data_IF_777556521223
#
_entry.id   IF_777556521223
#
_cell.length_a   1.000
_cell.length_b   1.000
_cell.length_c   1.000
_cell.angle_alpha   90.00
_cell.angle_beta   90.00
_cell.angle_gamma   90.00
#
_symmetry.space_group_name_H-M   'P 1'
#
loop_
_entity.id
_entity.type
_entity.pdbx_description
1 polymer ?
#
# COMPACT_ATOMS: atom_id res chain seq x y z
N UNK A 1 -15.19 -1.65 -12.95
CA UNK A 1 -14.96 -1.05 -11.30
C UNK A 1 -13.15 -1.52 -11.16
N UNK A 2 -12.45 -0.74 -10.21
CA UNK A 2 -11.13 -1.40 -10.28
C UNK A 2 -10.77 -2.33 -9.58
N UNK A 3 -9.31 -2.57 -9.12
CA UNK A 3 -8.48 -3.69 -8.48
C UNK A 3 -7.88 -3.03 -7.50
N UNK A 4 -7.71 -3.98 -6.32
CA UNK A 4 -6.77 -3.12 -4.77
C UNK A 4 -5.68 -4.31 -4.93
N UNK A 5 -4.68 -3.91 -4.47
CA UNK A 5 -3.32 -4.46 -4.05
C UNK A 5 -3.02 -4.60 -2.76
N UNK A 6 -3.57 -5.65 -1.82
CA UNK A 6 -3.49 -5.65 -0.66
C UNK A 6 -1.77 -6.38 -0.17
N UNK A 7 -1.41 -5.62 0.61
CA UNK A 7 0.08 -5.93 1.19
C UNK A 7 -0.11 -5.86 2.63
N UNK A 8 0.55 -7.15 3.27
CA UNK A 8 0.37 -6.73 4.65
C UNK A 8 2.22 -6.87 5.12
N UNK A 9 2.29 -6.22 6.26
CA UNK A 9 3.75 -5.71 6.32
C UNK A 9 3.65 -6.40 8.23
N UNK A 10 4.99 -7.41 8.31
CA UNK A 10 5.01 -7.66 10.06
C UNK A 10 5.94 -6.41 10.85
N UNK A 11 6.38 -6.56 12.32
CA UNK A 11 6.97 -5.65 12.74
C UNK A 11 7.16 -4.42 12.56
N UNK A 12 5.79 -3.99 12.19
CA UNK A 12 5.61 -2.64 12.06
C UNK A 12 5.31 -1.68 13.69
N UNK A 13 6.18 -0.79 14.20
CA UNK A 13 5.84 -0.44 15.54
C UNK A 13 5.38 0.93 14.90
N UNK A 14 4.74 1.77 15.93
CA UNK A 14 3.95 2.82 15.82
C UNK A 14 4.73 4.17 15.65
N UNK A 15 5.78 4.31 15.61
CA UNK A 15 7.04 4.92 15.37
C UNK A 15 6.95 4.79 14.45
N UNK A 16 7.26 3.99 13.42
CA UNK A 16 7.73 3.52 12.07
C UNK A 16 6.78 3.63 11.05
N UNK A 17 5.19 3.72 11.35
CA UNK A 17 4.33 4.00 11.07
C UNK A 17 4.15 5.44 10.41
N UNK A 18 4.03 6.07 12.01
CA UNK A 18 4.12 7.63 11.68
C UNK A 18 4.99 8.24 11.19
N UNK A 19 6.16 8.12 10.79
CA UNK A 19 7.49 8.55 10.14
C UNK A 19 7.03 8.02 8.64
N UNK A 20 6.58 6.85 8.49
CA UNK A 20 6.23 7.03 7.16
C UNK A 20 5.03 7.68 6.56
N UNK A 21 4.60 7.76 7.62
CA UNK A 21 2.87 8.73 7.24
C UNK A 21 3.10 10.03 7.25
N UNK A 22 4.20 10.72 7.65
CA UNK A 22 4.33 11.98 7.63
C UNK A 22 5.45 11.99 5.93
N UNK A 23 6.46 11.07 5.92
CA UNK A 23 7.08 11.33 4.69
C UNK A 23 5.90 10.86 3.13
N UNK A 24 4.85 9.82 3.53
CA UNK A 24 3.77 10.05 2.39
C UNK A 24 3.13 11.64 2.48
N UNK A 25 2.45 12.09 3.44
CA UNK A 25 2.20 13.68 3.75
C UNK A 25 3.03 14.49 2.79
N UNK A 26 3.97 14.24 2.86
CA UNK A 26 5.15 15.51 2.27
C UNK A 26 5.27 15.22 0.88
N UNK A 27 5.36 14.18 0.75
CA UNK A 27 5.50 13.53 -0.72
C UNK A 27 4.43 13.32 -1.50
N UNK A 28 4.71 13.60 -3.23
CA UNK A 28 3.94 13.17 -3.90
C UNK A 28 4.26 11.68 -3.83
N UNK A 29 2.73 10.67 -4.76
CA UNK A 29 2.75 9.30 -4.98
C UNK A 29 4.34 8.66 -5.47
N UNK A 30 5.01 7.67 -5.05
CA UNK A 30 5.92 7.09 -6.15
C UNK A 30 5.87 7.16 -7.56
N UNK A 31 6.80 7.57 -8.24
CA UNK A 31 7.09 7.57 -9.74
C UNK A 31 6.70 6.38 -10.31
N UNK A 32 5.96 6.19 -11.33
CA UNK A 32 5.00 5.00 -11.94
C UNK A 32 4.28 4.13 -11.48
N UNK A 33 3.95 4.51 -9.98
CA UNK A 33 2.72 3.65 -9.69
C UNK A 33 1.38 4.57 -10.29
N UNK A 34 0.52 4.50 -11.31
CA UNK A 34 -1.01 4.91 -11.24
C UNK A 34 -1.85 4.44 -10.51
N UNK A 35 -1.52 5.07 -9.30
CA UNK A 35 -2.48 4.66 -8.60
C UNK A 35 -3.69 5.93 -8.02
N UNK A 36 -4.81 5.13 -7.96
CA UNK A 36 -5.90 6.26 -7.60
C UNK A 36 -6.48 6.23 -6.17
N UNK A 37 -5.80 5.48 -5.19
CA UNK A 37 -5.95 6.15 -4.13
C UNK A 37 -5.02 4.73 -2.96
N UNK A 38 -4.38 5.32 -2.05
CA UNK A 38 -3.30 4.63 -1.21
C UNK A 38 -4.31 4.39 0.41
N UNK A 39 -5.09 3.35 0.80
CA UNK A 39 -4.93 3.43 2.20
C UNK A 39 -4.22 2.61 3.02
N UNK A 40 -3.74 2.80 3.83
CA UNK A 40 -2.78 2.55 5.13
C UNK A 40 -3.64 2.20 6.42
N UNK A 41 -3.35 0.75 6.76
CA UNK A 41 -3.92 0.39 7.97
C UNK A 41 -2.71 -0.14 9.07
N UNK A 42 -3.57 -0.19 10.03
CA UNK A 42 -2.33 -0.48 11.35
C UNK A 42 -3.33 -1.32 12.41
N UNK A 43 -2.35 -2.37 12.48
CA UNK A 43 -2.67 -2.83 14.46
C UNK A 43 -1.71 -2.71 14.93
N UNK A 44 -1.80 -1.91 16.23
CA UNK A 44 -0.76 -1.44 17.18
C UNK A 44 -0.23 -2.48 18.10
N UNK A 45 -1.50 -3.76 18.05
CA UNK A 45 -1.43 -4.74 19.19
C UNK A 45 -0.59 -6.09 18.57
N UNK A 46 -0.88 -6.38 17.30
CA UNK A 46 0.02 -6.82 16.43
C UNK A 46 1.39 -6.78 15.97
N UNK A 47 1.40 -5.55 15.83
CA UNK A 47 2.57 -4.54 14.85
C UNK A 47 2.59 -5.04 13.58
N UNK A 48 0.78 -4.97 12.78
CA UNK A 48 0.74 -5.28 12.07
C UNK A 48 0.24 -3.55 10.77
N UNK A 49 0.92 -3.73 9.85
CA UNK A 49 0.04 -2.56 8.33
C UNK A 49 0.18 -3.55 7.33
N UNK A 50 -1.18 -2.89 7.10
CA UNK A 50 -1.56 -3.17 5.50
C UNK A 50 -1.65 -2.07 4.73
N UNK A 51 -1.59 -2.34 3.61
CA UNK A 51 -1.34 -1.46 2.68
C UNK A 51 -2.47 -1.66 1.22
N UNK A 52 -3.33 -0.82 1.03
CA UNK A 52 -3.87 -0.95 -0.34
C UNK A 52 -3.99 0.24 -0.66
N UNK A 53 -3.87 -0.68 -2.08
CA UNK A 53 -3.37 0.76 -3.45
C UNK A 53 -4.26 0.45 -3.98
N UNK A 54 -5.45 1.15 -4.78
CA UNK A 54 -6.48 0.96 -5.34
C UNK A 54 -6.11 1.41 -7.18
N UNK A 55 -6.35 0.47 -8.06
CA UNK A 55 -5.90 0.98 -9.69
C UNK A 55 -7.35 0.78 -10.56
N UNK A 56 -7.51 1.39 -11.38
CA UNK A 56 -8.79 1.69 -12.34
C UNK A 56 -8.53 0.36 -13.04
N UNK A 57 -7.65 -0.09 -13.49
CA UNK A 57 -7.20 -1.11 -14.98
C UNK A 57 -6.14 -2.33 -14.08
N UNK A 58 -6.18 -3.10 -15.09
CA UNK A 58 -5.38 -4.28 -14.82
C UNK A 58 -4.10 -3.88 -15.38
N UNK A 59 -4.05 -2.99 -16.52
CA UNK A 59 -2.69 -2.36 -17.23
C UNK A 59 -1.81 -1.72 -16.07
N UNK A 60 -2.64 -0.45 -14.91
CA UNK A 60 -2.53 0.39 -14.14
C UNK A 60 -2.12 -0.37 -13.05
N UNK A 61 -2.80 -1.92 -12.13
CA UNK A 61 -2.47 -2.45 -11.27
C UNK A 61 -0.78 -3.55 -11.89
N UNK A 62 -0.66 -4.28 -12.72
CA UNK A 62 0.43 -4.73 -13.16
C UNK A 62 1.51 -3.48 -13.17
N UNK A 63 1.52 -2.37 -13.69
CA UNK A 63 2.58 -1.06 -13.93
C UNK A 63 3.18 -0.90 -12.60
N UNK A 64 2.02 -0.45 -11.35
CA UNK A 64 1.99 -0.36 -10.37
C UNK A 64 2.71 -1.57 -9.02
N UNK A 65 2.23 -2.31 -9.47
CA UNK A 65 2.72 -3.76 -9.02
C UNK A 65 4.58 -4.39 -8.99
N UNK A 66 4.51 -3.54 -10.68
CA UNK A 66 6.01 -4.11 -10.99
C UNK A 66 6.80 -2.86 -9.65
N UNK A 67 6.07 -1.77 -10.08
CA UNK A 67 6.90 -0.82 -9.47
C UNK A 67 7.20 -0.64 -7.96
N UNK A 68 6.32 -1.15 -7.16
CA UNK A 68 6.14 -1.26 -5.69
C UNK A 68 6.89 -2.57 -5.55
N UNK A 69 7.64 -3.70 -6.44
CA UNK A 69 8.07 -4.62 -6.14
C UNK A 69 9.68 -4.37 -6.21
N UNK A 70 9.89 -3.23 -6.89
CA UNK A 70 11.14 -3.03 -7.16
C UNK A 70 11.69 -2.07 -6.15
N UNK A 71 10.87 -1.57 -5.00
CA UNK A 71 11.28 -0.54 -4.07
C UNK A 71 12.32 -1.37 -3.03
N UNK A 72 13.28 -0.58 -2.70
CA UNK A 72 14.15 -1.05 -1.87
C UNK A 72 13.40 -1.32 -0.15
N UNK A 73 14.23 -2.79 0.48
CA UNK A 73 13.21 -3.08 1.87
C UNK A 73 13.29 -2.22 2.68
N UNK A 74 14.53 -1.06 2.46
CA UNK A 74 14.14 0.05 3.23
C UNK A 74 13.43 0.97 3.13
N UNK A 75 12.92 1.04 2.13
CA UNK A 75 11.59 2.12 1.94
C UNK A 75 10.45 1.16 2.64
N UNK A 76 10.08 0.28 2.67
CA UNK A 76 8.98 -0.31 3.28
C UNK A 76 8.67 -0.25 4.98
N UNK A 77 7.43 -0.51 5.41
CA UNK A 77 7.22 -0.17 6.59
C UNK A 77 7.65 -1.30 7.58
N UNK A 78 7.95 -2.56 7.00
CA UNK A 78 8.49 -3.52 7.78
C UNK A 78 8.42 -4.76 6.82
N UNK A 79 8.82 -6.19 7.44
CA UNK A 79 8.66 -7.08 6.56
C UNK A 79 7.38 -7.84 6.05
N UNK A 80 7.35 -7.66 4.52
CA UNK A 80 6.40 -8.11 3.76
C UNK A 80 5.63 -9.28 3.99
N UNK A 81 4.90 -9.87 4.49
CA UNK A 81 4.74 -11.07 4.65
C UNK A 81 3.70 -11.69 3.41
N UNK A 82 2.82 -10.73 3.08
CA UNK A 82 1.74 -11.53 2.12
C UNK A 82 1.20 -10.19 1.08
N UNK A 83 1.19 -10.41 -0.33
CA UNK A 83 0.96 -9.42 -1.61
C UNK A 83 -0.29 -9.92 -1.96
N UNK A 84 -1.62 -9.75 -2.08
CA UNK A 84 -2.84 -10.18 -2.65
C UNK A 84 -3.36 -9.23 -3.70
N UNK A 85 -3.87 -9.86 -5.04
CA UNK A 85 -4.65 -8.93 -5.96
C UNK A 85 -6.27 -9.37 -5.80
N UNK A 86 -7.03 -8.13 -5.76
CA UNK A 86 -8.35 -8.21 -4.79
C UNK A 86 -9.02 -7.30 -6.69
N UNK A 87 -10.75 -7.81 -6.81
CA UNK A 87 -11.55 -6.81 -7.73
C UNK A 87 -11.93 -6.20 -6.86
N UNK A 88 -12.66 -5.11 -7.00
CA UNK A 88 -13.11 -3.78 -6.07
C UNK A 88 -14.55 -4.24 -6.55
N UNK A 89 -15.19 -4.73 -5.69
CA UNK A 89 -16.90 -5.30 -6.37
C UNK A 89 -17.95 -4.23 -5.92
N UNK A 90 -17.44 -3.54 -4.74
CA UNK A 90 -18.36 -2.42 -3.86
C UNK A 90 -17.18 -1.78 -3.83
N UNK A 91 -17.92 -0.36 -3.63
CA UNK A 91 -16.97 0.72 -3.06
C UNK A 91 -18.01 2.49 -2.76
N UNK A 92 -18.42 2.32 -2.01
CA UNK A 92 -19.05 3.53 -0.99
C UNK A 92 -18.61 4.58 -0.22
N UNK A 93 -18.69 5.71 -0.47
CA UNK A 93 -18.63 6.77 0.30
C UNK A 93 -19.90 7.39 1.46
N UNK A 94 -19.74 7.01 2.57
CA UNK A 94 -21.19 7.42 3.29
C UNK A 94 -20.72 8.71 4.39
#
# INVERSE_FOLDING_TARGET
>A
MGLARVVEFDGVGKDRLDQMRQDMEGSPPPEGVPAKEIVVLHDGDSEKAVVVVFFDSEEDYQAGDAALNAMPVEDTPGKRSSVKKYDVVHRQTV
#
